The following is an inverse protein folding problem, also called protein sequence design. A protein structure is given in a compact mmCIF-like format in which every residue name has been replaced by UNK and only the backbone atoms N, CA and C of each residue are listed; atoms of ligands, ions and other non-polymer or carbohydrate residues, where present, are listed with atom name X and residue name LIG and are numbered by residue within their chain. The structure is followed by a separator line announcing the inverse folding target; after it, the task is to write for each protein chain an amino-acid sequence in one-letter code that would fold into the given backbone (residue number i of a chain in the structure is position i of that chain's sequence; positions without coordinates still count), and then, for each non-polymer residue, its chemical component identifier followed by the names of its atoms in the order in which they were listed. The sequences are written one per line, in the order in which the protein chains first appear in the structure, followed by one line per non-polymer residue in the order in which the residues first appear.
data_IF_295065855041
#
_entry.id   IF_295065855041
#
_cell.length_a   1.000
_cell.length_b   1.000
_cell.length_c   1.000
_cell.angle_alpha   90.00
_cell.angle_beta   90.00
_cell.angle_gamma   90.00
#
_symmetry.space_group_name_H-M   'P 1'
#
loop_
_entity.id
_entity.type
_entity.pdbx_description
1 polymer ?
#
# COMPACT_ATOMS: atom_id res chain seq x y z
N UNK A 1 9.92 -5.42 14.30
CA UNK A 1 9.41 -4.15 14.31
C UNK A 1 7.96 -4.54 14.53
N UNK A 2 7.48 -3.76 15.33
CA UNK A 2 6.19 -4.05 15.96
C UNK A 2 4.89 -4.33 14.59
N UNK A 3 4.45 -3.35 14.44
CA UNK A 3 3.42 -3.00 13.58
C UNK A 3 3.64 -4.34 12.54
N UNK A 4 4.66 -4.22 11.59
CA UNK A 4 5.07 -5.46 10.61
C UNK A 4 4.70 -6.67 10.90
N UNK A 5 5.16 -6.98 12.31
CA UNK A 5 5.18 -7.83 13.01
C UNK A 5 3.81 -8.66 13.21
N UNK A 6 2.47 -7.86 13.38
CA UNK A 6 1.60 -8.01 14.32
C UNK A 6 0.74 -7.96 12.75
N UNK A 7 0.79 -7.14 12.03
CA UNK A 7 0.53 -7.58 10.07
C UNK A 7 0.75 -8.57 9.42
N UNK A 8 1.63 -9.13 10.01
CA UNK A 8 2.52 -10.20 8.94
C UNK A 8 1.54 -11.75 8.47
N UNK A 9 0.26 -11.64 9.80
CA UNK A 9 -0.77 -12.81 9.59
C UNK A 9 -1.18 -12.49 8.60
N UNK A 10 -1.29 -11.52 7.42
CA UNK A 10 -1.92 -11.05 6.49
C UNK A 10 -1.43 -11.85 5.09
N UNK A 11 -0.35 -11.31 4.94
CA UNK A 11 0.47 -12.41 3.63
C UNK A 11 0.55 -13.63 4.38
N UNK A 12 1.07 -14.06 5.47
CA UNK A 12 0.96 -15.87 5.40
C UNK A 12 -0.50 -16.70 5.33
N UNK A 13 -1.36 -15.72 5.81
CA UNK A 13 -2.58 -16.70 5.63
C UNK A 13 -3.27 -16.35 4.42
N UNK A 14 -2.70 -15.17 3.17
CA UNK A 14 -2.71 -15.05 1.84
C UNK A 14 -2.10 -16.36 1.30
N UNK A 15 -0.85 -16.10 1.43
CA UNK A 15 0.00 -17.46 0.73
C UNK A 15 -0.46 -18.65 1.00
N UNK A 16 -1.00 -19.11 2.19
CA UNK A 16 -1.34 -20.41 2.29
C UNK A 16 -3.07 -20.77 1.13
N UNK A 17 -4.13 -19.74 1.67
CA UNK A 17 -4.95 -19.42 1.39
C UNK A 17 -5.09 -19.86 -0.58
N UNK A 18 -4.32 -18.86 -0.99
CA UNK A 18 -3.81 -18.89 -2.69
C UNK A 18 -3.16 -20.51 -3.03
N UNK A 19 -2.15 -21.04 -2.21
CA UNK A 19 -1.98 -22.11 -2.63
C UNK A 19 -2.91 -23.32 -2.60
N UNK A 20 -3.91 -23.25 -1.72
CA UNK A 20 -4.80 -23.90 -1.40
C UNK A 20 -5.81 -24.15 -2.40
N UNK A 21 -6.75 -22.89 -2.82
CA UNK A 21 -7.63 -22.28 -3.75
C UNK A 21 -7.20 -22.38 -5.09
N UNK A 22 -5.67 -21.87 -5.24
CA UNK A 22 -5.52 -21.44 -7.11
C UNK A 22 -4.14 -22.57 -7.46
N UNK A 23 -3.36 -22.51 -6.27
CA UNK A 23 -1.57 -23.33 -6.48
C UNK A 23 -0.78 -22.19 -6.95
N UNK A 24 0.34 -23.52 -6.08
CA UNK A 24 1.08 -22.02 -6.35
C UNK A 24 1.51 -20.57 -5.74
N UNK A 25 2.04 -20.27 -6.56
CA UNK A 25 1.72 -18.27 -5.75
C UNK A 25 1.09 -17.82 -6.98
N UNK A 26 0.67 -16.07 -6.61
CA UNK A 26 -0.10 -15.14 -7.03
C UNK A 26 1.24 -14.75 -8.26
N UNK A 27 0.74 -14.27 -8.92
CA UNK A 27 1.18 -13.68 -10.31
C UNK A 27 1.60 -12.02 -9.78
N UNK A 28 0.84 -11.14 -8.79
CA UNK A 28 1.26 -9.94 -8.54
C UNK A 28 0.29 -9.95 -6.77
N UNK A 29 0.36 -8.61 -6.01
CA UNK A 29 0.18 -8.65 -5.37
C UNK A 29 -0.20 -7.11 -5.17
N UNK A 30 -1.27 -6.50 -4.72
CA UNK A 30 -2.09 -5.59 -4.61
C UNK A 30 -2.31 -4.56 -3.18
N UNK A 31 -2.08 -4.09 -2.27
CA UNK A 31 -2.14 -3.34 -1.60
C UNK A 31 -2.04 -1.80 -1.72
N UNK A 32 -3.42 -1.33 -1.19
CA UNK A 32 -3.56 0.68 -0.56
C UNK A 32 -2.41 1.28 0.06
N UNK A 33 -1.76 1.91 -0.08
CA UNK A 33 -0.70 2.87 0.87
C UNK A 33 -0.88 3.97 1.06
N UNK A 34 -1.53 4.31 2.36
CA UNK A 34 -1.71 4.95 3.10
C UNK A 34 -0.19 5.28 4.06
N UNK A 35 -0.50 4.91 5.09
CA UNK A 35 0.52 4.27 6.27
C UNK A 35 0.97 3.30 6.12
N UNK A 36 0.73 2.18 5.31
CA UNK A 36 1.45 1.08 4.47
C UNK A 36 1.44 -0.37 5.30
N UNK A 37 0.72 0.02 6.61
CA UNK A 37 0.69 -1.54 7.59
C UNK A 37 -0.14 -2.47 6.96
N UNK A 38 -1.38 -2.87 5.97
CA UNK A 38 -1.48 -3.63 5.71
C UNK A 38 -0.38 -4.19 4.32
N UNK A 39 -0.20 -3.05 3.44
CA UNK A 39 0.20 -3.26 2.30
C UNK A 39 1.67 -4.20 3.12
N UNK A 40 2.37 -3.75 4.51
CA UNK A 40 3.69 -4.41 4.55
C UNK A 40 3.21 -5.74 5.34
N UNK A 41 2.11 -5.85 5.70
CA UNK A 41 1.66 -7.34 6.35
C UNK A 41 1.35 -8.21 5.28
N UNK A 42 1.11 -7.86 4.14
CA UNK A 42 0.69 -8.76 2.93
C UNK A 42 1.74 -8.97 2.09
N UNK A 43 2.55 -8.09 1.79
CA UNK A 43 3.93 -7.48 1.12
C UNK A 43 5.42 -8.60 1.88
N UNK A 44 5.44 -8.49 3.12
CA UNK A 44 6.54 -9.63 3.91
C UNK A 44 6.40 -11.09 3.63
N UNK A 45 5.74 -11.57 3.54
CA UNK A 45 5.65 -12.82 3.20
C UNK A 45 6.21 -13.25 1.83
N UNK A 46 5.94 -12.29 0.90
CA UNK A 46 6.31 -12.73 -0.69
C UNK A 46 7.73 -11.91 -1.13
N UNK A 47 8.58 -11.26 -0.34
CA UNK A 47 9.32 -10.09 -1.05
C UNK A 47 10.53 -11.28 -1.15
N UNK A 48 10.75 -12.77 -0.98
CA UNK A 48 12.11 -13.12 -1.05
C UNK A 48 11.42 -14.37 -2.83
N UNK A 49 9.94 -14.19 -3.13
CA UNK A 49 9.26 -14.71 -4.12
C UNK A 49 9.54 -13.78 -5.14
N UNK A 50 10.54 -14.16 -6.28
CA UNK A 50 10.78 -12.84 -7.55
C UNK A 50 10.23 -12.82 -8.29
N UNK A 51 9.03 -13.89 -8.66
CA UNK A 51 8.32 -14.54 -9.51
C UNK A 51 6.71 -13.68 -9.23
N UNK A 52 6.67 -13.07 -7.98
CA UNK A 52 5.54 -12.27 -7.24
C UNK A 52 6.05 -10.59 -7.23
N UNK A 53 5.11 -9.82 -8.39
CA UNK A 53 5.26 -8.66 -8.70
C UNK A 53 4.08 -7.86 -7.10
N UNK A 54 4.80 -6.61 -7.09
CA UNK A 54 4.14 -6.25 -5.68
C UNK A 54 3.98 -4.59 -6.02
N UNK A 55 2.71 -4.48 -6.23
CA UNK A 55 1.98 -3.45 -6.36
C UNK A 55 1.71 -2.33 -4.78
N UNK A 56 2.18 -1.17 -4.74
CA UNK A 56 1.31 -0.44 -3.78
C UNK A 56 0.57 0.63 -4.07
N UNK A 57 -0.45 0.84 -3.94
CA UNK A 57 -1.29 2.00 -4.74
C UNK A 57 -1.54 3.34 -3.49
N UNK A 58 -0.92 4.21 -3.85
CA UNK A 58 -1.56 5.56 -3.11
C UNK A 58 -2.81 6.41 -3.47
N UNK A 59 -3.10 7.06 -3.07
CA UNK A 59 -4.40 8.13 -2.79
C UNK A 59 -4.08 9.14 -3.83
N UNK A 60 -4.62 8.53 -5.38
CA UNK A 60 -4.61 10.16 -5.97
C UNK A 60 -5.57 11.61 -6.18
N UNK A 61 -6.56 11.40 -5.34
CA UNK A 61 -7.12 12.24 -5.00
C UNK A 61 -8.05 12.69 -6.42
N UNK A 62 -8.44 14.08 -6.52
CA UNK A 62 -8.50 14.77 -7.45
C UNK A 62 -7.78 14.68 -9.24
N UNK A 63 -6.60 13.89 -8.34
CA UNK A 63 -5.46 13.90 -9.66
C UNK A 63 -3.68 14.23 -9.54
N UNK A 64 -2.54 13.83 -9.62
CA UNK A 64 -1.37 14.19 -9.21
C UNK A 64 -1.30 15.54 -9.71
N UNK A 65 -1.44 15.93 -10.70
CA UNK A 65 -1.16 17.11 -11.60
C UNK A 65 -1.65 17.95 -11.10
N UNK A 66 -2.47 17.81 -10.67
CA UNK A 66 -3.47 18.87 -9.66
C UNK A 66 -2.69 19.92 -8.75
N UNK A 67 -1.54 18.96 -8.32
CA UNK A 67 -0.58 19.76 -7.31
C UNK A 67 -1.11 19.13 -6.19
N UNK A 68 -0.42 19.37 -4.75
CA UNK A 68 0.03 18.86 -3.75
C UNK A 68 -1.20 18.95 -2.78
N UNK A 69 -2.12 19.89 -3.09
CA UNK A 69 -3.33 19.57 -2.08
C UNK A 69 -4.70 18.70 -2.83
N UNK A 70 -4.44 18.06 -3.71
CA UNK A 70 -5.21 17.64 -4.88
C UNK A 70 -5.39 16.02 -4.19
N UNK A 71 -4.36 15.48 -3.89
CA UNK A 71 -4.32 13.73 -3.43
C UNK A 71 -3.49 13.68 -2.26
N UNK A 72 -3.23 12.50 -1.85
CA UNK A 72 -2.25 11.95 -0.87
C UNK A 72 -1.58 10.52 -1.04
N UNK A 73 -0.45 10.82 -2.37
CA UNK A 73 0.54 10.33 -2.72
C UNK A 73 2.21 10.76 -2.74
N UNK A 74 2.46 10.43 -1.02
CA UNK A 74 4.09 10.94 -0.85
C UNK A 74 4.57 9.86 -1.31
N UNK A 75 4.80 8.99 -2.21
CA UNK A 75 6.04 8.05 -2.84
C UNK A 75 6.04 8.49 -4.31
N UNK A 76 4.53 8.67 -4.83
CA UNK A 76 4.49 9.30 -6.40
C UNK A 76 5.16 10.75 -6.30
N UNK A 77 4.83 11.47 -5.13
CA UNK A 77 4.91 12.93 -5.80
C UNK A 77 5.10 13.43 -4.74
N UNK A 78 6.01 13.35 -3.50
CA UNK A 78 6.44 13.83 -2.23
C UNK A 78 8.02 13.80 -2.05
N UNK A 79 8.57 14.55 -1.07
CA UNK A 79 9.92 14.58 -0.67
C UNK A 79 10.36 13.27 0.63
N UNK A 80 11.73 13.47 0.77
CA UNK A 80 12.19 13.05 1.96
C UNK A 80 11.87 14.27 3.06
N UNK A 81 11.47 13.57 3.77
CA UNK A 81 11.62 14.54 5.00
C UNK A 81 11.10 13.81 6.11
N UNK A 82 11.53 14.58 7.38
CA UNK A 82 10.92 13.98 9.21
C UNK A 82 9.66 13.81 9.22
N UNK A 83 8.48 13.35 9.76
CA UNK A 83 7.55 13.24 10.23
C UNK A 83 7.06 11.83 11.35
N UNK A 84 6.33 12.61 12.63
CA UNK A 84 6.11 11.43 13.80
C UNK A 84 7.56 10.28 13.73
N UNK A 85 8.45 10.79 13.88
CA UNK A 85 9.73 10.52 14.43
C UNK A 85 10.21 9.43 13.44
N UNK A 86 9.69 9.47 12.20
CA UNK A 86 10.34 8.81 11.08
C UNK A 86 11.39 9.33 9.97
N UNK A 87 11.80 8.81 8.68
CA UNK A 87 12.58 9.01 7.67
C UNK A 87 11.64 8.45 7.00
N UNK A 88 10.72 9.43 6.23
CA UNK A 88 10.01 9.08 4.98
C UNK A 88 9.59 9.84 3.93
N UNK A 89 9.06 9.44 2.89
CA UNK A 89 8.31 10.44 1.95
C UNK A 89 6.89 11.01 3.17
N UNK A 90 6.86 12.39 2.43
CA UNK A 90 6.08 13.22 3.01
C UNK A 90 5.20 14.47 1.64
N UNK A 91 4.24 14.67 1.66
CA UNK A 91 3.34 15.76 1.13
C UNK A 91 3.92 17.09 1.72
N UNK A 92 4.98 18.28 1.79
CA UNK A 92 5.54 18.96 2.47
C UNK A 92 4.62 20.19 1.79
N UNK A 93 4.18 20.98 2.39
CA UNK A 93 3.92 22.73 2.05
C UNK A 93 4.52 23.48 2.95
N UNK A 94 4.79 24.68 2.01
CA UNK A 94 5.02 25.69 2.66
C UNK A 94 4.16 26.28 3.84
N UNK A 95 4.24 26.28 4.49
CA UNK A 95 3.60 26.98 5.15
C UNK A 95 2.60 27.73 5.10
N UNK A 96 0.77 27.87 4.80
CA UNK A 96 0.01 28.38 5.50
C UNK A 96 -0.99 27.61 6.01
N UNK A 97 -1.21 28.41 6.96
CA UNK A 97 -2.06 27.67 8.16
C UNK A 97 -3.34 27.52 7.73
N UNK A 98 -3.93 26.29 7.60
CA UNK A 98 -5.39 25.52 8.31
C UNK A 98 -5.78 24.32 7.70
N UNK A 99 -5.25 23.82 9.21
CA UNK A 99 -5.76 22.15 9.18
C UNK A 99 -6.87 21.75 9.43
N UNK A 100 -7.76 21.55 9.01
CA UNK A 100 -9.21 21.22 9.18
C UNK A 100 -9.41 19.54 8.78
N UNK A 101 -9.19 18.47 9.50
CA UNK A 101 -9.42 16.97 9.65
C UNK A 101 -9.81 16.48 8.41
N UNK A 102 -9.15 15.05 8.64
CA UNK A 102 -9.16 14.17 7.55
C UNK A 102 -9.41 13.24 8.60
N UNK A 103 -10.24 12.30 9.22
CA UNK A 103 -10.22 10.87 9.55
C UNK A 103 -10.69 9.93 8.68
N UNK A 104 -10.34 8.65 9.39
CA UNK A 104 -10.72 7.28 9.10
C UNK A 104 -10.37 6.84 7.78
N UNK A 105 -9.49 5.78 7.22
CA UNK A 105 -9.49 4.84 6.13
C UNK A 105 -9.53 3.50 6.83
N UNK A 106 -10.89 2.69 6.67
CA UNK A 106 -11.59 1.64 6.66
C UNK A 106 -10.52 0.56 5.83
N UNK A 107 -10.54 -0.57 6.26
CA UNK A 107 -10.14 -2.04 5.61
C UNK A 107 -10.50 -2.34 4.47
N UNK A 108 -10.11 -2.74 3.37
CA UNK A 108 -10.63 -3.08 2.27
C UNK A 108 -9.50 -4.18 1.27
N UNK A 109 -9.10 -5.27 1.43
CA UNK A 109 -8.25 -5.75 1.17
C UNK A 109 -8.87 -6.40 -0.26
N UNK A 110 -8.39 -6.05 -1.62
CA UNK A 110 -9.28 -5.73 -2.69
C UNK A 110 -8.40 -7.35 -3.23
N UNK A 111 -9.19 -8.12 -3.44
CA UNK A 111 -8.97 -9.20 -4.51
C UNK A 111 -7.86 -9.43 -5.52
N UNK A 112 -7.33 -10.79 -5.92
CA UNK A 112 -6.35 -10.75 -7.38
C UNK A 112 -6.84 -10.83 -8.08
N UNK A 113 -7.03 -10.58 -8.78
CA UNK A 113 -7.46 -10.75 -10.61
C UNK A 113 -6.06 -11.82 -10.95
N UNK A 114 -7.04 -12.80 -11.15
CA UNK A 114 -6.44 -13.60 -11.96
C UNK A 114 -8.10 -14.69 -12.71
N UNK A 115 -7.68 -14.25 -13.74
CA UNK A 115 -8.79 -14.78 -14.80
C UNK A 115 -7.93 -14.10 -16.54
N UNK A 116 -7.03 -14.85 -16.67
CA UNK A 116 -7.08 -14.69 -18.01
C UNK A 116 -6.81 -16.20 -18.34
N UNK A 117 -8.63 -15.75 -19.50
CA UNK A 117 -9.59 -16.94 -20.46
C UNK A 117 -10.13 -16.01 -21.16
N UNK A 118 -9.62 -15.74 -22.34
CA UNK A 118 -10.39 -15.16 -23.19
C UNK A 118 -9.45 -15.29 -24.77
N UNK A 119 -9.70 -16.44 -25.61
CA UNK A 119 -9.41 -16.04 -27.05
C UNK A 119 -9.54 -14.53 -27.59
#
# INVERSE_FOLDING_TARGET
MMVRDFQSVIGKEAKTQFAEQVGGLPDALIACVGGGSNAIGLFHAFIDDKSVDIYGVEAAGHGIEKGPTAHAAPLCAGSVGVLHGNRTYLMEMKMVKSLKGIQSQQVWIILVLGQNTLT
#
